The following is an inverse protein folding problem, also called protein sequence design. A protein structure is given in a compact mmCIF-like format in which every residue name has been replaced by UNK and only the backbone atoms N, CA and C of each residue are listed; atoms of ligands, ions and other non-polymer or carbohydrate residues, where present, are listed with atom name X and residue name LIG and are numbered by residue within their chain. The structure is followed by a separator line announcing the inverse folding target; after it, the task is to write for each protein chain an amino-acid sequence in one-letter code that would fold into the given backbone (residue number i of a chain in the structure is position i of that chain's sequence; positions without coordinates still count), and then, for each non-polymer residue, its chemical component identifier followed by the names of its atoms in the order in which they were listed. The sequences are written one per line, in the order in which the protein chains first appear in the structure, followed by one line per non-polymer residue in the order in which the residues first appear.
data_IF_513360594178
#
_entry.id   IF_513360594178
#
_cell.length_a   1.000
_cell.length_b   1.000
_cell.length_c   1.000
_cell.angle_alpha   90.00
_cell.angle_beta   90.00
_cell.angle_gamma   90.00
#
_symmetry.space_group_name_H-M   'P 1'
#
loop_
_entity.id
_entity.type
_entity.pdbx_description
1 polymer ?
#
# COMPACT_ATOMS: atom_id res chain seq x y z
N UNK A 1 -11.23 -4.90 19.64
CA UNK A 1 -10.29 -4.95 18.35
C UNK A 1 -10.18 -3.45 18.79
N UNK A 2 -8.89 -2.78 18.36
CA UNK A 2 -8.35 -1.62 18.46
C UNK A 2 -7.79 -1.82 16.70
N UNK A 3 -9.12 -0.98 15.93
CA UNK A 3 -9.34 -0.69 14.37
C UNK A 3 -8.14 0.23 14.25
N UNK A 4 -7.68 0.88 14.85
CA UNK A 4 -6.24 1.89 14.65
C UNK A 4 -5.15 1.18 14.15
N UNK A 5 -4.88 0.17 14.54
CA UNK A 5 -3.78 -1.29 14.39
C UNK A 5 -4.19 -1.36 13.17
N UNK A 6 -5.18 -1.44 12.53
CA UNK A 6 -5.17 -1.94 11.25
C UNK A 6 -4.97 -0.93 10.02
N UNK A 7 -4.84 0.48 10.52
CA UNK A 7 -5.28 1.71 9.71
C UNK A 7 -3.91 2.23 9.14
N UNK A 8 -3.61 2.03 7.67
CA UNK A 8 -2.55 2.86 7.46
C UNK A 8 -3.42 4.70 6.60
N UNK A 9 -2.87 5.54 7.43
CA UNK A 9 -3.78 6.71 7.69
C UNK A 9 -2.97 6.96 6.21
N UNK A 10 -4.01 7.38 4.64
CA UNK A 10 -2.95 7.53 3.21
C UNK A 10 -3.45 8.86 2.53
N UNK A 11 -2.51 9.55 1.97
CA UNK A 11 -2.64 10.77 1.16
C UNK A 11 -1.24 10.66 0.59
N UNK A 12 -1.74 10.16 -1.22
CA UNK A 12 -0.81 10.47 -2.39
C UNK A 12 -1.06 10.94 -3.19
N UNK A 13 -2.51 12.07 -2.83
CA UNK A 13 -2.55 12.83 -4.25
C UNK A 13 -1.72 13.93 -4.75
N UNK A 14 -0.78 13.76 -5.61
CA UNK A 14 -0.03 14.83 -6.23
C UNK A 14 -1.07 16.42 -5.91
N UNK A 15 0.04 18.01 -6.01
CA UNK A 15 -1.02 19.00 -6.02
C UNK A 15 -1.75 19.51 -7.37
N UNK A 16 -1.44 18.56 -8.12
CA UNK A 16 -2.68 18.68 -9.65
C UNK A 16 -3.69 17.79 -9.37
N UNK A 17 -3.92 16.73 -8.87
CA UNK A 17 -4.88 15.78 -8.75
C UNK A 17 -5.90 16.17 -7.60
N UNK A 18 -5.34 17.25 -6.80
CA UNK A 18 -6.01 17.97 -5.54
C UNK A 18 -6.31 18.97 -5.99
N UNK A 19 -6.32 19.73 -7.47
CA UNK A 19 -6.51 20.69 -7.97
C UNK A 19 -6.00 22.22 -6.38
N UNK A 20 -4.82 21.75 -6.25
CA UNK A 20 -4.39 23.09 -5.00
C UNK A 20 -2.42 23.12 -5.51
N UNK A 21 -2.16 24.49 -4.52
CA UNK A 21 -0.70 24.34 -4.86
C UNK A 21 0.10 23.51 -4.48
N UNK A 22 1.22 23.24 -4.45
CA UNK A 22 2.32 22.36 -4.16
C UNK A 22 2.57 23.39 -2.80
N UNK A 23 2.65 24.29 -2.47
CA UNK A 23 2.45 24.87 -1.09
C UNK A 23 1.15 24.20 -0.01
N UNK A 24 0.28 24.50 -0.27
CA UNK A 24 -1.19 23.98 0.01
C UNK A 24 -0.82 22.50 -0.16
N UNK A 25 -0.43 21.78 -0.94
CA UNK A 25 -0.24 19.88 -1.11
C UNK A 25 0.70 19.71 0.23
N UNK A 26 1.32 20.71 0.56
CA UNK A 26 2.64 20.33 1.76
C UNK A 26 1.88 20.26 3.32
N UNK A 27 1.35 21.39 2.97
CA UNK A 27 0.16 21.89 4.14
C UNK A 27 -0.83 20.51 4.84
N UNK A 28 -1.32 20.66 3.52
CA UNK A 28 -2.26 18.85 3.59
C UNK A 28 -1.50 17.40 3.94
N UNK A 29 -0.49 17.53 3.22
CA UNK A 29 0.37 16.49 3.98
C UNK A 29 0.69 15.99 5.31
N UNK A 30 0.94 17.58 5.94
CA UNK A 30 1.27 17.58 7.30
C UNK A 30 0.15 17.57 8.15
N UNK A 31 -1.14 18.07 7.60
CA UNK A 31 -2.40 17.88 8.48
C UNK A 31 -2.44 16.34 8.61
N UNK A 32 -2.50 15.35 7.28
CA UNK A 32 -2.49 13.86 7.61
C UNK A 32 -1.44 13.65 8.50
N UNK A 33 -0.32 13.69 8.37
CA UNK A 33 1.07 12.92 8.96
C UNK A 33 0.51 13.77 10.83
N UNK A 34 0.26 14.72 10.97
CA UNK A 34 0.06 15.60 12.98
C UNK A 34 -1.38 14.51 13.32
N UNK A 35 -2.47 14.18 12.12
CA UNK A 35 -3.57 13.43 12.42
C UNK A 35 -3.58 12.29 12.90
N UNK A 36 -2.77 11.45 12.19
CA UNK A 36 -2.07 10.29 12.49
C UNK A 36 -1.26 9.80 13.74
N UNK A 37 -0.29 10.81 13.91
CA UNK A 37 0.63 10.94 15.45
C UNK A 37 -0.42 11.15 16.17
N UNK A 38 -1.29 11.82 16.44
CA UNK A 38 -2.39 12.05 17.32
C UNK A 38 -3.47 10.73 17.53
N UNK A 39 -4.03 10.01 16.34
CA UNK A 39 -4.98 9.15 16.72
C UNK A 39 -4.01 7.60 16.85
N UNK A 40 -2.85 8.08 17.06
CA UNK A 40 -2.07 6.65 17.13
C UNK A 40 -2.62 5.97 16.13
N UNK A 41 -2.26 6.33 14.73
CA UNK A 41 -2.63 4.89 13.69
C UNK A 41 -1.29 4.29 13.94
N UNK A 42 -1.27 3.01 13.03
CA UNK A 42 -0.13 2.55 12.87
C UNK A 42 0.93 2.68 11.73
N UNK A 43 0.49 3.63 10.80
CA UNK A 43 1.71 4.17 9.90
C UNK A 43 0.47 5.25 9.37
N UNK A 44 1.35 6.19 9.12
CA UNK A 44 0.94 7.05 7.49
C UNK A 44 1.84 6.40 6.05
N UNK A 45 0.80 6.57 5.34
CA UNK A 45 1.29 6.40 3.77
C UNK A 45 1.14 7.60 3.40
N UNK A 46 2.22 8.15 2.65
CA UNK A 46 2.68 9.35 1.99
C UNK A 46 3.88 9.14 0.53
N UNK A 47 3.43 10.15 -0.49
CA UNK A 47 4.60 10.06 -1.68
C UNK A 47 6.22 10.15 -1.23
N UNK A 48 6.62 9.90 -1.90
CA UNK A 48 8.49 9.67 -1.77
C UNK A 48 9.20 11.11 -1.36
N UNK A 49 8.70 11.96 -1.71
CA UNK A 49 9.03 12.95 -1.49
C UNK A 49 8.13 14.14 -0.16
N UNK A 50 7.80 13.30 0.05
CA UNK A 50 7.31 13.44 1.88
C UNK A 50 7.65 12.92 2.63
N UNK A 51 8.66 11.83 2.88
CA UNK A 51 9.07 11.04 3.71
C UNK A 51 9.58 11.10 5.04
N UNK A 52 10.79 12.32 4.70
CA UNK A 52 11.82 13.41 4.92
C UNK A 52 11.35 14.35 6.18
N UNK A 53 9.53 14.67 5.42
CA UNK A 53 8.80 15.51 6.08
C UNK A 53 8.13 14.94 7.53
N UNK A 54 7.94 14.16 7.02
CA UNK A 54 6.92 12.92 8.03
C UNK A 54 8.20 12.35 9.10
N UNK A 55 9.16 11.80 9.17
CA UNK A 55 10.38 11.76 9.87
C UNK A 55 10.97 12.44 10.95
N UNK A 56 10.95 14.01 9.96
CA UNK A 56 10.89 15.20 10.95
C UNK A 56 9.99 15.29 12.16
N UNK A 57 8.50 15.46 11.79
CA UNK A 57 7.50 15.30 12.31
C UNK A 57 7.07 14.41 13.64
N UNK A 58 7.35 13.26 13.17
CA UNK A 58 7.38 11.87 14.23
C UNK A 58 8.18 11.93 15.16
N UNK A 59 9.77 12.38 15.08
CA UNK A 59 10.38 12.28 15.58
C UNK A 59 10.32 13.83 16.71
N UNK A 60 9.77 14.64 16.11
CA UNK A 60 9.76 16.10 16.95
C UNK A 60 8.39 15.76 17.68
N UNK A 61 7.59 15.02 17.58
CA UNK A 61 6.51 14.64 18.74
C UNK A 61 6.48 13.29 19.74
N UNK A 62 7.91 12.62 19.25
CA UNK A 62 8.38 11.22 19.80
C UNK A 62 7.20 10.18 19.91
N UNK A 63 6.80 10.35 18.91
CA UNK A 63 5.96 9.46 18.10
C UNK A 63 6.43 8.30 17.44
N UNK A 64 5.53 6.88 17.78
CA UNK A 64 6.27 5.28 17.29
C UNK A 64 5.24 5.22 15.91
N UNK A 65 4.68 6.14 15.33
CA UNK A 65 4.38 5.96 13.98
C UNK A 65 4.98 5.80 12.91
N UNK A 66 4.76 4.80 12.11
CA UNK A 66 5.09 4.17 10.93
C UNK A 66 5.51 4.77 9.72
N UNK A 67 6.14 4.81 9.01
CA UNK A 67 6.11 5.68 7.82
C UNK A 67 6.50 4.63 6.35
N UNK A 68 5.02 4.40 5.23
CA UNK A 68 5.09 4.00 4.35
C UNK A 68 5.10 4.92 3.44
N UNK A 69 5.58 4.38 2.10
CA UNK A 69 5.44 5.12 0.97
C UNK A 69 5.34 4.35 -0.09
N UNK A 70 5.00 5.33 -1.25
CA UNK A 70 4.55 4.15 -2.49
C UNK A 70 6.46 4.00 -3.32
N UNK A 71 6.34 3.16 -3.88
CA UNK A 71 7.30 2.94 -5.68
C UNK A 71 6.89 2.65 -6.87
N UNK A 72 7.30 3.86 -7.23
CA UNK A 72 6.42 3.79 -9.19
C UNK A 72 5.49 3.56 -9.21
N UNK A 73 4.64 4.75 -8.18
CA UNK A 73 3.46 4.84 -8.29
C UNK A 73 2.73 6.19 -8.92
N UNK A 74 1.99 5.87 -9.87
CA UNK A 74 0.62 4.73 -9.75
C UNK A 74 1.03 3.43 -10.47
N UNK A 75 1.78 3.34 -11.53
CA UNK A 75 1.69 2.67 -12.86
C UNK A 75 2.11 1.36 -13.00
N UNK A 76 3.61 1.52 -12.19
CA UNK A 76 4.28 0.42 -11.85
C UNK A 76 5.19 -0.14 -12.78
N UNK A 77 5.52 0.34 -14.26
CA UNK A 77 5.94 0.26 -15.29
C UNK A 77 7.37 0.83 -15.59
N UNK A 78 7.97 0.98 -14.63
CA UNK A 78 9.54 1.75 -14.51
C UNK A 78 9.79 0.20 -14.51
N UNK A 79 11.52 0.42 -15.32
CA UNK A 79 12.73 -0.57 -15.27
C UNK A 79 12.64 -0.89 -13.59
N UNK A 80 13.10 -2.31 -13.05
CA UNK A 80 13.75 -2.56 -11.10
C UNK A 80 14.60 -1.40 -11.22
N UNK A 81 15.75 -1.25 -12.10
CA UNK A 81 16.92 -0.26 -11.70
C UNK A 81 16.46 0.70 -10.96
N UNK A 82 14.94 1.46 -11.54
CA UNK A 82 14.28 2.69 -10.85
C UNK A 82 13.98 2.55 -9.97
N UNK A 83 12.64 1.51 -9.52
CA UNK A 83 12.00 0.90 -8.65
C UNK A 83 12.93 0.93 -7.50
N UNK A 84 14.32 0.24 -7.40
CA UNK A 84 15.04 0.06 -6.53
C UNK A 84 15.56 1.08 -6.11
N UNK A 85 16.29 2.23 -7.19
CA UNK A 85 16.96 3.61 -7.04
C UNK A 85 15.63 4.36 -6.11
N UNK A 86 14.85 4.19 -6.56
CA UNK A 86 13.37 5.21 -5.76
C UNK A 86 13.08 4.43 -4.32
N UNK A 87 12.75 3.26 -4.12
CA UNK A 87 13.17 2.47 -2.90
C UNK A 87 14.57 2.68 -1.97
N UNK A 88 15.76 2.91 -2.13
CA UNK A 88 16.74 3.00 -1.49
C UNK A 88 17.05 4.72 -1.24
N UNK A 89 16.33 5.56 -2.46
CA UNK A 89 16.12 6.55 -1.33
C UNK A 89 15.13 7.05 0.19
N UNK A 90 13.81 6.11 -0.66
CA UNK A 90 12.83 6.34 0.51
C UNK A 90 13.67 5.95 1.44
N UNK A 91 14.01 4.84 1.33
CA UNK A 91 14.93 3.90 2.93
C UNK A 91 15.74 5.00 3.72
N UNK A 92 16.32 5.90 2.59
CA UNK A 92 17.47 6.38 3.26
C UNK A 92 16.84 7.58 4.21
N UNK A 93 15.53 8.61 3.50
CA UNK A 93 14.67 9.13 3.82
C UNK A 93 14.17 9.08 4.97
N UNK A 94 13.71 7.66 5.91
CA UNK A 94 13.68 6.94 6.56
C UNK A 94 11.90 6.51 6.77
N UNK A 95 11.88 6.06 5.46
CA UNK A 95 10.27 4.99 5.09
C UNK A 95 10.57 3.62 5.75
N UNK A 96 9.67 3.10 6.74
CA UNK A 96 9.62 1.80 7.32
C UNK A 96 8.91 0.89 6.39
N UNK A 97 7.78 1.26 5.19
CA UNK A 97 6.97 0.69 4.55
C UNK A 97 7.47 0.83 3.46
N UNK A 98 7.59 -0.14 2.61
CA UNK A 98 7.77 -0.30 1.09
C UNK A 98 6.24 -0.81 0.05
N UNK A 99 5.59 0.05 -0.39
CA UNK A 99 4.59 -0.27 -1.09
C UNK A 99 4.74 -0.26 -2.87
N UNK A 100 5.47 -1.21 -3.29
CA UNK A 100 5.88 -1.10 -4.82
C UNK A 100 4.43 -1.48 -5.43
N UNK A 101 4.39 -0.72 -7.04
CA UNK A 101 3.30 -1.19 -7.59
C UNK A 101 4.03 -2.10 -8.38
N UNK A 102 3.08 -3.71 -8.76
CA UNK A 102 4.00 -4.38 -9.92
C UNK A 102 3.53 -4.29 -11.06
N UNK A 103 4.37 -4.48 -12.10
CA UNK A 103 4.06 -4.34 -13.88
C UNK A 103 3.04 -5.67 -13.87
N UNK A 104 1.95 -5.19 -13.44
CA UNK A 104 0.68 -5.85 -13.78
C UNK A 104 0.32 -6.09 -15.13
N UNK A 105 0.53 -4.92 -15.97
CA UNK A 105 0.85 -4.28 -17.16
C UNK A 105 1.80 -5.36 -17.96
N UNK A 106 3.06 -5.80 -18.25
CA UNK A 106 4.15 -7.11 -17.71
C UNK A 106 3.33 -8.23 -17.53
N UNK A 107 2.96 -8.28 -16.64
CA UNK A 107 1.85 -9.65 -16.17
C UNK A 107 0.59 -10.24 -17.23
N UNK A 108 -0.01 -9.19 -17.46
CA UNK A 108 -1.38 -9.22 -18.45
C UNK A 108 -0.95 -9.63 -19.83
N UNK A 109 0.44 -9.30 -20.23
CA UNK A 109 1.68 -9.63 -21.75
C UNK A 109 2.14 -10.66 -21.26
N UNK A 110 2.21 -11.56 -20.24
CA UNK A 110 2.49 -12.93 -20.35
C UNK A 110 3.75 -12.94 -20.21
N UNK A 111 4.48 -11.65 -19.76
CA UNK A 111 5.98 -11.46 -19.34
C UNK A 111 6.08 -11.62 -17.64
N UNK A 112 5.97 -12.80 -17.35
CA UNK A 112 6.18 -13.12 -15.48
C UNK A 112 7.06 -13.17 -15.24
N UNK A 113 8.42 -13.18 -16.08
CA UNK A 113 9.49 -13.65 -15.73
C UNK A 113 9.93 -12.30 -15.72
N UNK A 114 9.78 -10.86 -15.99
CA UNK A 114 9.82 -9.62 -15.49
C UNK A 114 9.55 -9.32 -14.28
N UNK A 115 8.54 -9.79 -14.22
CA UNK A 115 7.48 -9.29 -12.70
C UNK A 115 8.03 -10.65 -11.48
N UNK A 116 8.07 -11.66 -11.66
CA UNK A 116 8.98 -12.55 -10.60
C UNK A 116 10.34 -11.66 -10.17
N UNK A 117 11.57 -11.21 -11.30
CA UNK A 117 12.21 -10.34 -11.07
C UNK A 117 12.06 -9.70 -10.47
N UNK A 118 11.16 -8.56 -10.53
CA UNK A 118 10.84 -7.33 -9.67
C UNK A 118 10.52 -7.49 -8.45
N UNK A 119 9.51 -8.22 -8.33
CA UNK A 119 9.35 -9.16 -6.84
C UNK A 119 10.57 -9.77 -5.92
N UNK A 120 11.08 -10.44 -6.95
CA UNK A 120 12.46 -10.61 -5.97
C UNK A 120 12.96 -9.27 -5.16
N UNK A 121 13.84 -8.90 -6.40
CA UNK A 121 14.53 -8.03 -6.28
C UNK A 121 14.31 -6.62 -5.17
N UNK A 122 12.78 -5.91 -5.30
CA UNK A 122 12.61 -5.39 -4.78
C UNK A 122 12.09 -5.48 -2.95
N UNK A 123 12.05 -7.20 -2.78
CA UNK A 123 11.98 -7.63 -1.54
C UNK A 123 13.05 -7.83 -0.96
N UNK A 124 14.02 -8.31 -1.62
CA UNK A 124 15.21 -8.81 -1.14
C UNK A 124 15.74 -6.95 -0.84
N UNK A 125 16.01 -6.07 -1.21
CA UNK A 125 15.77 -4.83 -1.06
C UNK A 125 15.41 -4.26 0.25
N UNK A 126 14.24 -4.18 0.24
CA UNK A 126 13.33 -3.98 1.96
C UNK A 126 14.06 -5.01 3.02
N UNK A 127 13.52 -6.59 2.45
CA UNK A 127 13.87 -7.08 3.59
C UNK A 127 15.57 -7.18 4.16
N UNK A 128 16.26 -7.23 3.09
CA UNK A 128 17.87 -6.50 3.76
C UNK A 128 18.02 -5.40 4.13
N UNK A 129 17.25 -4.47 4.69
CA UNK A 129 17.17 -3.07 5.36
C UNK A 129 16.26 -3.19 6.02
N UNK A 130 15.41 -4.38 6.77
CA UNK A 130 14.67 -4.64 7.89
C UNK A 130 13.30 -3.61 7.76
N UNK A 131 13.14 -3.30 6.25
CA UNK A 131 11.55 -2.53 6.27
C UNK A 131 10.39 -3.85 5.63
N UNK A 132 9.57 -3.76 5.88
CA UNK A 132 8.42 -4.40 5.57
C UNK A 132 8.02 -3.82 3.39
N UNK A 133 7.82 -5.19 3.15
CA UNK A 133 7.43 -4.72 1.76
C UNK A 133 5.71 -5.19 1.32
N UNK A 134 5.77 -4.02 0.36
CA UNK A 134 3.71 -4.50 -0.16
C UNK A 134 3.86 -4.79 -1.55
N UNK A 135 3.66 -5.61 -2.27
CA UNK A 135 3.29 -5.40 -3.91
C UNK A 135 2.12 -5.23 -4.12
N UNK A 136 1.23 -4.26 -4.95
CA UNK A 136 0.59 -3.54 -5.23
C UNK A 136 0.06 -4.74 -6.58
N UNK A 137 -1.05 -5.11 -6.75
CA UNK A 137 -1.07 -5.98 -8.05
C UNK A 137 -2.45 -5.19 -8.63
N UNK A 138 -3.01 -4.20 -8.37
CA UNK A 138 -4.02 -3.57 -9.18
C UNK A 138 -5.25 -4.13 -9.61
N UNK A 139 -6.15 -4.75 -8.61
CA UNK A 139 -7.37 -5.67 -8.74
C UNK A 139 -8.23 -4.91 -9.67
N UNK A 140 -8.05 -3.91 -9.70
CA UNK A 140 -9.10 -2.95 -10.57
C UNK A 140 -8.66 -3.06 -12.20
N UNK A 141 -7.87 -3.45 -12.81
CA UNK A 141 -6.90 -3.75 -13.97
C UNK A 141 -6.87 -5.30 -14.17
N UNK A 142 -7.45 -6.10 -13.37
CA UNK A 142 -6.96 -7.44 -13.41
C UNK A 142 -8.48 -8.67 -13.46
N UNK A 143 -8.15 -9.59 -14.46
CA UNK A 143 -9.68 -10.43 -14.36
C UNK A 143 -9.94 -11.10 -12.69
N UNK A 144 -10.61 -11.30 -12.39
CA UNK A 144 -10.65 -12.31 -11.14
C UNK A 144 -9.62 -13.43 -11.54
N UNK A 145 -8.99 -14.33 -12.44
CA UNK A 145 -8.36 -15.14 -13.11
C UNK A 145 -6.70 -14.51 -12.67
N UNK A 146 -6.78 -13.38 -13.04
CA UNK A 146 -5.10 -12.68 -13.27
C UNK A 146 -4.87 -12.56 -11.66
N UNK A 147 -5.79 -11.79 -10.84
CA UNK A 147 -5.99 -11.65 -9.43
C UNK A 147 -5.17 -12.99 -8.62
N UNK A 148 -6.04 -14.34 -8.70
CA UNK A 148 -5.45 -15.48 -8.20
C UNK A 148 -3.81 -16.04 -8.69
N UNK A 149 -3.60 -15.47 -10.04
CA UNK A 149 -2.48 -15.80 -10.74
C UNK A 149 -0.90 -14.79 -9.83
N UNK A 150 -1.57 -13.94 -10.26
CA UNK A 150 -0.80 -12.56 -9.62
C UNK A 150 -0.49 -12.94 -8.27
N UNK A 151 -1.45 -13.12 -7.00
CA UNK A 151 -1.22 -13.02 -5.88
C UNK A 151 -0.72 -14.40 -5.71
N UNK A 152 -0.84 -15.61 -6.75
CA UNK A 152 0.08 -17.07 -6.62
C UNK A 152 1.76 -16.47 -6.48
N UNK A 153 1.64 -16.13 -7.95
CA UNK A 153 2.97 -15.89 -8.47
C UNK A 153 3.90 -15.00 -7.12
N UNK A 154 3.41 -13.88 -6.44
CA UNK A 154 4.01 -13.01 -5.29
C UNK A 154 4.30 -14.33 -4.65
N UNK A 155 3.04 -15.07 -4.02
CA UNK A 155 3.65 -15.99 -2.90
C UNK A 155 4.52 -16.96 -3.34
N UNK A 156 4.81 -17.49 -4.47
CA UNK A 156 5.75 -18.69 -4.99
C UNK A 156 7.21 -18.22 -4.97
N UNK A 157 7.08 -16.48 -5.50
CA UNK A 157 8.60 -16.19 -5.05
C UNK A 157 8.91 -15.58 -4.02
N UNK A 158 8.01 -15.50 -2.83
CA UNK A 158 8.68 -15.29 -1.77
C UNK A 158 8.67 -16.56 -1.11
N UNK A 159 8.10 -17.58 -1.15
CA UNK A 159 8.24 -19.19 -0.45
C UNK A 159 9.41 -19.18 -0.76
N UNK A 160 9.34 -19.16 -2.19
CA UNK A 160 10.94 -20.14 -2.66
C UNK A 160 12.64 -19.58 -2.33
N UNK A 161 12.10 -18.23 -2.17
CA UNK A 161 13.38 -17.68 -2.22
C UNK A 161 13.75 -16.52 -0.50
N UNK A 162 13.26 -17.26 0.40
CA UNK A 162 13.02 -16.32 2.03
C UNK A 162 12.97 -17.10 2.85
N UNK A 163 13.44 -16.74 4.06
CA UNK A 163 13.21 -17.47 5.50
C UNK A 163 11.46 -17.71 5.89
N UNK A 164 10.88 -18.60 6.44
CA UNK A 164 9.47 -18.56 6.68
C UNK A 164 9.21 -17.23 7.63
N UNK A 165 10.29 -16.96 8.44
CA UNK A 165 10.20 -15.58 9.73
C UNK A 165 9.97 -14.36 8.95
N UNK A 166 10.18 -14.51 7.58
CA UNK A 166 10.41 -13.08 6.54
C UNK A 166 8.97 -13.11 6.02
N UNK A 167 8.04 -13.77 5.98
CA UNK A 167 7.13 -13.68 5.31
C UNK A 167 5.89 -12.85 6.07
N UNK A 168 6.10 -12.72 7.05
CA UNK A 168 5.00 -12.18 7.54
C UNK A 168 5.15 -9.93 7.48
N UNK A 169 6.60 -10.00 7.28
CA UNK A 169 6.89 -8.62 6.38
C UNK A 169 6.46 -8.13 5.01
N UNK A 170 5.74 -9.14 4.26
CA UNK A 170 6.12 -9.35 3.01
C UNK A 170 4.33 -9.43 2.41
N UNK A 171 3.76 -8.34 1.96
CA UNK A 171 2.30 -8.11 1.57
C UNK A 171 1.84 -8.31 0.14
N UNK A 172 0.60 -8.48 -0.09
CA UNK A 172 0.04 -8.59 -1.04
C UNK A 172 -1.35 -7.44 -1.32
N UNK A 173 -0.99 -6.20 -1.57
CA UNK A 173 -1.52 -5.45 -1.33
C UNK A 173 -2.66 -5.48 -2.50
N UNK A 174 -3.91 -4.89 -2.49
CA UNK A 174 -5.05 -4.82 -3.71
C UNK A 174 -5.02 -3.98 -4.58
N UNK A 175 -4.80 -2.72 -4.40
CA UNK A 175 -4.96 -1.65 -5.24
C UNK A 175 -3.98 -0.06 -5.24
N UNK A 176 -3.91 0.84 -6.06
CA UNK A 176 -3.16 2.18 -5.66
C UNK A 176 -4.54 3.06 -5.50
N UNK A 177 -5.71 2.67 -5.41
CA UNK A 177 -6.61 3.64 -5.57
C UNK A 177 -6.98 4.63 -6.36
N UNK A 178 -6.09 4.69 -7.70
CA UNK A 178 -6.08 5.37 -8.88
C UNK A 178 -6.16 5.35 -10.46
N UNK A 179 -6.41 3.88 -9.96
CA UNK A 179 -7.09 3.25 -11.45
C UNK A 179 -8.10 3.85 -11.51
N UNK A 180 -8.51 4.15 -12.96
CA UNK A 180 -9.73 4.31 -13.20
C UNK A 180 -10.44 3.57 -14.23
N UNK A 181 -12.05 3.29 -13.45
CA UNK A 181 -12.71 2.09 -14.07
C UNK A 181 -13.42 2.57 -14.77
N UNK A 182 -13.94 1.24 -15.89
CA UNK A 182 -14.91 2.28 -17.12
C UNK A 182 -16.20 1.62 -15.99
N UNK A 183 -17.58 3.03 -16.25
CA UNK A 183 -18.49 2.99 -15.66
C UNK A 183 -19.07 2.57 -13.96
N UNK A 184 -17.67 3.76 -13.18
CA UNK A 184 -17.74 3.48 -12.17
C UNK A 184 -17.55 1.99 -11.41
N UNK A 185 -17.46 1.16 -11.72
CA UNK A 185 -16.90 0.14 -11.40
C UNK A 185 -16.05 -0.03 -9.88
N UNK A 186 -16.08 -0.94 -8.69
CA UNK A 186 -14.97 -0.72 -7.87
C UNK A 186 -13.59 -0.76 -8.53
N UNK A 187 -13.22 0.24 -7.87
CA UNK A 187 -11.64 0.30 -8.02
C UNK A 187 -10.39 -0.23 -6.83
N UNK A 188 -11.10 -0.83 -6.31
CA UNK A 188 -10.06 -1.67 -5.02
C UNK A 188 -10.99 -2.89 -4.12
N UNK A 189 -10.43 -3.19 -3.03
CA UNK A 189 -10.63 -4.09 -2.29
C UNK A 189 -12.58 -4.29 -2.07
N UNK A 190 -12.37 -4.84 -3.03
CA UNK A 190 -13.86 -5.54 -2.88
C UNK A 190 -14.02 -6.95 -2.08
N UNK A 191 -14.54 -7.54 -1.66
CA UNK A 191 -14.88 -8.37 -0.35
C UNK A 191 -14.82 -10.00 -1.37
N UNK A 192 -14.76 -10.12 -2.87
CA UNK A 192 -14.50 -11.38 -3.84
C UNK A 192 -13.26 -11.15 -4.09
N UNK A 193 -12.56 -10.16 -4.49
CA UNK A 193 -10.86 -9.92 -4.67
C UNK A 193 -10.12 -10.04 -3.82
N UNK A 194 -10.48 -9.84 -2.54
CA UNK A 194 -9.68 -9.74 -1.03
C UNK A 194 -9.75 -10.96 -1.09
N UNK A 195 -10.95 -11.91 -0.88
CA UNK A 195 -11.26 -13.31 -0.60
C UNK A 195 -10.20 -14.37 -1.35
N UNK A 196 -10.06 -13.77 -2.96
CA UNK A 196 -9.22 -14.27 -4.11
C UNK A 196 -7.89 -14.15 -3.42
N UNK A 197 -7.34 -12.68 -3.01
CA UNK A 197 -5.61 -12.61 -2.67
C UNK A 197 -5.43 -13.12 -1.58
N UNK A 198 -6.50 -13.62 -0.21
CA UNK A 198 -6.22 -14.17 0.31
C UNK A 198 -6.14 -15.26 0.85
N UNK A 199 -6.68 -16.42 -0.07
CA UNK A 199 -6.87 -17.71 -0.70
C UNK A 199 -4.89 -18.65 -1.18
N UNK A 200 -5.12 -16.49 -2.29
CA UNK A 200 -3.93 -17.38 -3.24
C UNK A 200 -2.80 -16.93 -2.46
N UNK A 201 -2.33 -15.76 -2.03
CA UNK A 201 -1.19 -15.22 -0.99
C UNK A 201 -1.00 -16.33 -0.07
N UNK A 202 -1.98 -16.37 0.63
CA UNK A 202 -1.57 -17.03 2.68
C UNK A 202 -0.14 -18.02 2.04
N UNK A 203 1.02 -18.08 2.44
CA UNK A 203 1.18 -17.55 3.89
C UNK A 203 1.08 -16.12 4.16
N UNK A 204 1.44 -15.53 3.23
CA UNK A 204 1.58 -13.80 3.03
C UNK A 204 -0.06 -13.13 3.69
N UNK A 205 0.96 -12.03 4.43
CA UNK A 205 -0.56 -11.17 4.47
C UNK A 205 -0.96 -10.36 3.23
N UNK A 206 -2.07 -9.77 3.58
CA UNK A 206 -3.10 -9.15 2.73
C UNK A 206 -3.50 -7.49 3.17
N UNK A 207 -2.68 -6.70 2.19
CA UNK A 207 -3.33 -5.45 2.75
C UNK A 207 -4.67 -4.91 1.76
N UNK A 208 -6.03 -4.69 2.43
CA UNK A 208 -6.85 -3.96 1.31
C UNK A 208 -6.46 -2.38 1.43
N UNK A 209 -6.92 -2.16 0.09
CA UNK A 209 -6.62 -0.67 -0.42
C UNK A 209 -7.78 -0.67 -1.64
N UNK A 210 -8.21 0.99 -1.75
CA UNK A 210 -9.03 1.63 -2.43
C UNK A 210 -10.77 0.84 -2.44
N UNK A 211 -11.29 2.21 -1.75
CA UNK A 211 -13.12 2.08 -1.39
C UNK A 211 -13.49 1.36 -0.04
N UNK A 212 -12.07 1.27 0.57
CA UNK A 212 -12.77 1.06 2.06
C UNK A 212 -13.03 2.10 2.89
N UNK A 213 -14.47 2.62 2.79
CA UNK A 213 -14.79 4.27 3.58
C UNK A 213 -15.54 4.21 4.48
N UNK A 214 -16.19 2.93 5.20
CA UNK A 214 -16.71 3.15 6.43
C UNK A 214 -16.22 2.16 7.40
N UNK A 215 -16.87 2.00 8.98
CA UNK A 215 -16.36 1.43 9.91
C UNK A 215 -16.60 -0.10 9.83
N UNK A 216 -18.38 -0.26 9.19
CA UNK A 216 -18.52 -1.69 8.80
C UNK A 216 -17.49 -2.29 7.67
N UNK A 217 -17.06 -1.64 6.71
CA UNK A 217 -16.25 -2.10 5.44
C UNK A 217 -14.83 -2.67 6.34
N UNK A 218 -14.62 -1.82 6.62
CA UNK A 218 -12.98 -1.94 7.47
C UNK A 218 -13.02 -3.61 8.77
N UNK A 219 -14.06 -3.19 9.30
CA UNK A 219 -14.17 -4.55 9.67
C UNK A 219 -14.54 -5.72 9.25
N UNK A 220 -14.73 -5.86 8.18
CA UNK A 220 -15.09 -6.91 7.05
C UNK A 220 -14.29 -7.18 6.94
N UNK A 221 -13.18 -6.49 6.38
CA UNK A 221 -12.06 -6.95 6.01
C UNK A 221 -11.23 -7.25 6.83
N UNK A 222 -11.36 -6.82 8.01
CA UNK A 222 -10.56 -7.66 9.54
C UNK A 222 -11.46 -9.00 9.55
N UNK A 223 -12.11 -9.34 9.54
CA UNK A 223 -12.92 -10.73 9.96
C UNK A 223 -12.80 -11.54 8.91
N UNK A 224 -12.61 -10.94 7.79
CA UNK A 224 -11.74 -12.08 6.62
C UNK A 224 -10.21 -12.38 6.46
N UNK A 225 -9.83 -11.14 7.16
CA UNK A 225 -7.93 -12.23 7.59
C UNK A 225 -7.31 -11.29 7.01
N UNK A 226 -7.55 -9.87 6.55
CA UNK A 226 -6.54 -8.92 6.04
C UNK A 226 -6.05 -8.39 7.42
N UNK A 227 -4.91 -7.74 6.99
CA UNK A 227 -3.93 -7.65 8.16
C UNK A 227 -3.87 -5.91 8.11
N UNK A 228 -3.88 -5.50 6.93
CA UNK A 228 -3.72 -3.66 7.34
C UNK A 228 -4.88 -3.22 6.04
N UNK A 229 -5.20 -1.81 6.12
CA UNK A 229 -6.32 -1.48 5.72
C UNK A 229 -5.74 0.07 5.43
N UNK A 230 -5.43 0.15 4.03
CA UNK A 230 -5.10 2.00 3.32
C UNK A 230 -6.34 2.85 2.99
N UNK A 231 -6.05 3.78 3.45
CA UNK A 231 -7.58 4.84 3.53
C UNK A 231 -7.45 6.37 3.67
N UNK A 232 -7.79 6.99 3.04
CA UNK A 232 -7.76 8.51 3.07
C UNK A 232 -9.07 8.82 4.60
N UNK A 233 -9.60 8.26 4.50
CA UNK A 233 -10.75 8.39 5.62
C UNK A 233 -10.41 7.56 7.12
N UNK A 234 -8.57 7.23 7.99
CA UNK A 234 -9.32 6.65 8.61
C UNK A 234 -9.20 7.10 9.77
N UNK A 235 -9.60 8.42 10.18
CA UNK A 235 -9.60 8.99 11.63
C UNK A 235 -11.34 8.68 11.35
N UNK A 236 -12.34 9.13 9.63
CA UNK A 236 -13.76 8.82 10.01
C UNK A 236 -14.19 7.39 10.48
N UNK A 237 -13.43 6.21 10.27
CA UNK A 237 -13.67 4.70 10.00
C UNK A 237 -13.62 4.62 11.67
N UNK A 238 -12.06 5.02 12.24
CA UNK A 238 -11.50 4.89 13.58
C UNK A 238 -12.86 5.35 14.52
N UNK A 239 -13.64 6.69 14.29
CA UNK A 239 -14.83 7.48 15.03
C UNK A 239 -16.34 6.74 14.79
N UNK A 240 -16.32 5.30 13.91
CA UNK A 240 -16.76 5.30 13.60
C UNK A 240 -18.17 5.77 12.28
N UNK A 241 -17.37 6.78 11.42
CA UNK A 241 -18.16 7.42 11.04
C UNK A 241 -17.69 7.16 9.10
N UNK A 242 -18.92 7.51 8.23
CA UNK A 242 -18.56 7.60 6.80
C UNK A 242 -17.51 8.11 6.59
N UNK A 243 -16.67 7.58 5.80
CA UNK A 243 -15.30 8.94 5.35
C UNK A 243 -16.37 9.09 3.32
N UNK A 244 -16.27 10.17 3.14
CA UNK A 244 -16.93 10.62 1.65
C UNK A 244 -15.30 11.14 0.71
N UNK A 245 -14.41 10.66 1.44
CA UNK A 245 -12.87 11.05 0.49
C UNK A 245 -12.55 9.97 -0.79
N UNK A 246 -12.58 10.70 -1.76
CA UNK A 246 -12.19 9.69 -2.86
C UNK A 246 -10.35 9.67 -2.89
N UNK A 247 -10.05 8.80 -3.10
CA UNK A 247 -8.43 9.03 -3.57
C UNK A 247 -8.20 9.89 -4.63
#
# INVERSE_FOLDING_TARGET
MNIKQYLDSTYLKTAEQAGITEEENILVAQEFIQEAIEEHFKLIMIRPNRVSLAKKMINGANSILEIGTVIDFPEGKSAIEEKLKEAVQAIQDGADDLDFVCNYQAFKKGDTDLVKEEILRGTQLGLANNKVVKWIIEVAALSEKEIIQLSSLIKNVIVSNFEQELFSKVFVKSSTGFYTTENNLPNGATVPAIKMMLENASPLPVKAAGGVRTYEEAVAMIQLGVKRIGTSGAKKIANGQNSTNEY
#
